data_IF_737882475036
#
_entry.id   IF_737882475036
#
_cell.length_a   1.000
_cell.length_b   1.000
_cell.length_c   1.000
_cell.angle_alpha   90.00
_cell.angle_beta   90.00
_cell.angle_gamma   90.00
#
_symmetry.space_group_name_H-M   'P 1'
#
loop_
_entity.id
_entity.type
_entity.pdbx_description
1 polymer ?
#
# COMPACT_ATOMS: atom_id res chain seq x y z
N UNK A 1 22.72 -7.62 -2.08
CA UNK A 1 22.29 -8.85 -1.68
C UNK A 1 20.99 -8.72 -0.77
N UNK A 2 20.28 -9.07 0.14
CA UNK A 2 18.84 -8.88 0.77
C UNK A 2 19.69 -8.64 1.89
N UNK A 3 20.19 -8.75 2.23
CA UNK A 3 20.96 -8.58 3.49
C UNK A 3 19.75 -8.69 4.84
N UNK A 4 18.81 -7.45 5.37
CA UNK A 4 17.90 -7.74 5.98
C UNK A 4 16.81 -7.48 5.58
N UNK A 5 16.43 -7.37 4.17
CA UNK A 5 15.10 -6.74 3.44
C UNK A 5 14.34 -8.05 2.95
N UNK A 6 13.03 -8.24 3.25
CA UNK A 6 12.46 -9.47 3.07
C UNK A 6 12.41 -9.58 1.32
N UNK A 7 12.48 -8.15 0.67
CA UNK A 7 11.81 -8.47 -0.69
C UNK A 7 12.51 -6.95 -1.10
N UNK A 8 12.75 -6.71 -2.62
CA UNK A 8 13.71 -5.99 -2.83
C UNK A 8 12.90 -5.53 -4.21
N UNK A 9 12.22 -4.24 -4.74
CA UNK A 9 12.26 -4.43 -6.08
C UNK A 9 13.07 -3.02 -6.38
N UNK A 10 13.25 -3.54 -8.24
CA UNK A 10 14.16 -2.73 -8.80
C UNK A 10 14.53 -2.45 -10.12
N UNK A 11 14.90 -1.59 -10.80
CA UNK A 11 14.86 -1.58 -13.05
C UNK A 11 15.92 -1.73 -13.08
N UNK A 12 16.16 -2.56 -14.30
CA UNK A 12 17.50 -2.49 -15.16
C UNK A 12 17.22 -2.60 -16.64
N UNK A 13 17.51 -1.55 -17.64
CA UNK A 13 16.88 -0.91 -18.53
C UNK A 13 15.51 -0.74 -18.19
N UNK A 14 14.61 -1.27 -19.20
CA UNK A 14 13.22 -1.88 -19.45
C UNK A 14 12.60 -2.40 -18.56
N UNK A 15 13.33 -3.21 -17.87
CA UNK A 15 12.30 -4.46 -17.33
C UNK A 15 12.74 -4.13 -15.67
N UNK A 16 11.72 -4.79 -14.81
CA UNK A 16 11.35 -4.62 -13.56
C UNK A 16 11.68 -5.66 -13.02
N UNK A 17 12.51 -5.71 -11.93
CA UNK A 17 12.16 -7.30 -11.06
C UNK A 17 11.96 -7.26 -9.61
N UNK A 18 11.54 -8.53 -9.21
CA UNK A 18 11.13 -8.09 -7.97
C UNK A 18 11.77 -9.51 -7.26
N UNK A 19 13.00 -9.13 -6.24
CA UNK A 19 13.66 -9.81 -6.00
C UNK A 19 13.11 -10.23 -4.15
N UNK A 20 12.98 -11.90 -4.10
CA UNK A 20 12.31 -12.59 -2.62
C UNK A 20 13.22 -12.80 -1.78
N UNK A 21 13.28 -12.96 -0.47
CA UNK A 21 14.01 -13.88 0.21
C UNK A 21 13.33 -14.95 0.34
N UNK A 22 13.85 -16.05 0.38
CA UNK A 22 13.52 -17.98 0.87
C UNK A 22 12.33 -17.55 1.84
N UNK A 23 11.12 -17.97 2.34
CA UNK A 23 10.35 -17.83 3.43
C UNK A 23 8.91 -18.59 3.46
N UNK A 24 8.07 -18.78 4.15
CA UNK A 24 7.14 -19.73 4.35
C UNK A 24 6.21 -19.03 3.02
N UNK A 25 4.93 -19.72 2.42
CA UNK A 25 4.64 -19.09 1.59
C UNK A 25 3.59 -18.05 1.93
N UNK A 26 2.56 -18.31 2.87
CA UNK A 26 1.99 -17.01 3.11
C UNK A 26 2.92 -15.97 3.74
N UNK A 27 3.85 -15.56 3.89
CA UNK A 27 4.96 -14.67 4.09
C UNK A 27 5.67 -14.15 2.77
N UNK A 28 5.60 -14.99 1.74
CA UNK A 28 6.24 -14.65 -0.06
C UNK A 28 5.24 -14.08 -0.47
N UNK A 29 3.97 -14.30 -0.01
CA UNK A 29 2.65 -13.65 -1.02
C UNK A 29 2.65 -12.26 -0.37
N UNK A 30 2.65 -11.95 0.89
CA UNK A 30 2.88 -10.80 1.43
C UNK A 30 3.67 -10.21 1.01
N UNK A 31 5.28 -10.38 0.78
CA UNK A 31 6.48 -9.81 0.27
C UNK A 31 6.05 -9.12 -0.78
N UNK A 32 5.35 -9.74 -1.60
CA UNK A 32 5.13 -9.80 -3.42
C UNK A 32 4.24 -9.03 -3.62
N UNK A 33 3.26 -8.75 -2.81
CA UNK A 33 2.10 -8.10 -3.24
C UNK A 33 2.32 -6.57 -2.68
N UNK A 34 3.49 -6.22 -1.38
CA UNK A 34 3.97 -5.40 -0.92
C UNK A 34 4.92 -4.62 -2.08
N UNK A 35 6.30 -5.49 -2.76
CA UNK A 35 7.42 -5.05 -3.77
C UNK A 35 6.81 -4.61 -5.12
N UNK A 36 5.12 -5.43 -5.58
CA UNK A 36 4.76 -5.37 -6.82
C UNK A 36 3.68 -3.57 -6.68
N UNK A 37 3.30 -3.72 -5.14
CA UNK A 37 2.65 -1.87 -4.88
C UNK A 37 3.71 -0.72 -5.31
N UNK A 38 5.09 -1.54 -5.28
CA UNK A 38 6.11 0.05 -5.53
C UNK A 38 6.68 0.27 -7.63
N UNK A 39 6.18 -0.90 -7.92
CA UNK A 39 5.98 -0.86 -9.59
C UNK A 39 4.79 -0.73 -9.83
N UNK A 40 3.62 -0.45 -9.28
CA UNK A 40 2.42 0.04 -9.34
C UNK A 40 2.48 1.44 -9.05
N UNK A 41 2.80 1.85 -7.87
CA UNK A 41 2.86 3.27 -7.30
C UNK A 41 3.44 4.21 -8.42
N UNK A 42 4.83 3.53 -8.82
CA UNK A 42 5.75 4.50 -9.99
C UNK A 42 5.01 4.83 -11.34
N UNK A 43 4.57 3.71 -11.54
CA UNK A 43 3.34 4.06 -13.18
C UNK A 43 2.43 5.20 -12.25
N UNK A 44 1.54 5.49 -11.24
CA UNK A 44 0.25 5.83 -10.91
C UNK A 44 1.17 7.33 -10.43
N UNK A 45 1.96 7.72 -9.58
CA UNK A 45 2.97 8.36 -9.36
C UNK A 45 3.18 9.44 -11.34
N UNK A 46 3.76 8.46 -12.12
CA UNK A 46 4.36 9.45 -13.38
C UNK A 46 2.99 9.25 -14.35
N UNK A 47 1.93 8.83 -14.13
CA UNK A 47 0.86 8.93 -14.98
C UNK A 47 -0.43 9.32 -14.55
N UNK A 48 -0.64 9.98 -13.73
CA UNK A 48 -1.62 10.59 -12.52
C UNK A 48 -1.53 11.66 -11.60
N UNK A 49 -2.28 12.37 -11.39
CA UNK A 49 -2.24 13.04 -10.26
C UNK A 49 -3.08 12.22 -8.71
N UNK A 50 -3.59 11.29 -8.51
CA UNK A 50 -4.09 10.42 -7.58
C UNK A 50 -3.37 10.45 -6.48
N UNK A 51 -1.74 10.69 -6.18
CA UNK A 51 -1.66 10.94 -4.99
C UNK A 51 -0.76 11.79 -4.63
N UNK A 52 -1.12 13.33 -5.67
CA UNK A 52 -0.84 14.24 -5.14
C UNK A 52 -1.06 15.03 -3.90
N UNK A 53 -1.97 14.73 -2.99
CA UNK A 53 -2.51 14.77 -2.13
C UNK A 53 -3.38 13.86 -1.24
N UNK A 54 -2.19 12.85 -0.88
CA UNK A 54 -2.10 11.50 -0.16
C UNK A 54 -1.65 11.84 1.38
N UNK A 55 -1.20 12.90 2.11
CA UNK A 55 -1.05 13.17 3.25
C UNK A 55 -2.32 13.49 3.73
N UNK A 56 -3.43 14.33 2.32
CA UNK A 56 -4.23 14.82 3.15
C UNK A 56 -5.05 14.08 4.35
N UNK A 57 -4.94 12.82 3.38
CA UNK A 57 -5.87 11.61 4.17
C UNK A 57 -5.34 11.32 5.75
N UNK A 58 -3.91 11.92 6.15
CA UNK A 58 -3.50 11.68 7.58
C UNK A 58 -3.96 12.69 8.63
N UNK A 59 -4.20 12.42 9.85
CA UNK A 59 -4.00 13.72 10.49
C UNK A 59 -3.14 15.12 10.22
N UNK A 60 -3.63 16.13 10.49
CA UNK A 60 -2.78 17.63 10.51
C UNK A 60 -1.91 17.53 11.14
N UNK A 61 -1.36 16.71 12.72
CA UNK A 61 -0.20 16.85 13.16
C UNK A 61 0.42 15.35 12.71
N UNK A 62 0.30 14.77 11.57
CA UNK A 62 1.10 13.94 11.52
C UNK A 62 1.97 13.89 10.61
N UNK A 63 3.58 13.42 10.18
CA UNK A 63 4.21 13.26 9.55
C UNK A 63 4.98 12.20 9.49
N UNK A 64 5.21 11.74 8.12
CA UNK A 64 6.18 10.44 7.74
C UNK A 64 7.32 11.04 7.98
N UNK A 65 7.87 9.69 9.02
CA UNK A 65 9.26 9.60 9.31
C UNK A 65 10.10 10.17 8.29
N UNK A 66 10.75 9.59 7.52
CA UNK A 66 11.60 9.48 6.12
C UNK A 66 12.50 8.77 6.55
N UNK A 67 12.39 7.74 7.64
CA UNK A 67 13.28 7.01 8.17
C UNK A 67 12.69 5.45 8.53
N UNK A 68 13.47 4.21 7.73
CA UNK A 68 12.24 3.16 7.68
C UNK A 68 12.70 2.24 9.43
N UNK A 69 13.39 2.96 10.15
CA UNK A 69 13.84 2.66 11.08
C UNK A 69 13.52 3.61 11.97
N UNK A 70 12.67 4.47 12.22
CA UNK A 70 12.01 5.33 13.36
C UNK A 70 11.27 4.95 14.04
N UNK A 71 11.28 5.17 15.60
CA UNK A 71 10.38 4.78 16.26
C UNK A 71 9.05 5.70 16.22
N UNK A 72 7.89 4.87 15.82
CA UNK A 72 6.76 5.65 15.65
C UNK A 72 5.87 4.83 16.74
N UNK A 73 6.05 4.88 17.77
CA UNK A 73 5.50 4.58 19.54
C UNK A 73 4.37 5.66 19.85
N UNK A 74 5.40 7.33 19.20
CA UNK A 74 4.13 8.53 19.45
C UNK A 74 3.03 8.51 18.82
N UNK A 75 2.45 7.90 17.96
CA UNK A 75 1.80 7.62 16.87
C UNK A 75 1.09 6.27 17.24
N UNK A 76 1.17 5.45 18.14
CA UNK A 76 0.26 4.53 18.09
C UNK A 76 -0.77 4.07 18.05
N UNK A 77 -1.76 5.13 18.55
CA UNK A 77 -3.26 5.85 18.53
C UNK A 77 -3.68 5.97 17.52
N UNK A 78 -3.02 5.90 16.07
CA UNK A 78 -3.24 5.59 14.74
C UNK A 78 -3.17 4.28 14.02
N UNK A 79 -3.03 3.32 14.83
CA UNK A 79 -2.74 1.71 14.35
C UNK A 79 -4.25 1.25 14.84
N UNK A 80 -5.51 1.83 16.14
CA UNK A 80 -6.17 0.84 16.30
C UNK A 80 -7.06 2.13 16.45
N UNK A 81 -8.31 0.78 16.91
CA UNK A 81 -9.59 1.75 16.72
C UNK A 81 -10.41 1.80 15.31
N UNK A 82 -11.41 2.05 15.43
CA UNK A 82 -12.46 2.40 14.31
C UNK A 82 -11.80 3.42 13.50
N UNK A 83 -11.52 4.26 13.48
CA UNK A 83 -10.70 5.53 12.76
C UNK A 83 -9.44 4.88 12.32
N UNK A 84 -8.33 3.96 12.37
CA UNK A 84 -7.22 4.00 12.54
C UNK A 84 -6.96 4.30 10.87
N UNK A 85 -5.58 4.75 11.19
CA UNK A 85 -5.02 5.43 9.90
C UNK A 85 -4.04 4.84 9.36
N UNK A 86 -3.06 3.95 9.88
CA UNK A 86 -2.37 3.06 8.88
C UNK A 86 -2.35 1.63 9.62
N UNK A 87 -1.72 0.65 8.76
CA UNK A 87 -2.24 -0.86 9.01
C UNK A 87 -0.58 -1.02 10.30
N UNK A 88 0.06 -0.56 9.83
CA UNK A 88 1.17 -0.53 11.11
C UNK A 88 2.07 -0.10 11.43
N UNK A 89 3.65 0.41 11.92
CA UNK A 89 4.12 1.42 12.30
C UNK A 89 5.35 1.45 10.93
N UNK A 90 5.22 0.57 9.81
CA UNK A 90 6.02 0.76 8.77
C UNK A 90 5.13 1.20 8.09
N UNK A 91 4.05 1.55 7.63
CA UNK A 91 3.47 2.76 7.08
C UNK A 91 3.55 3.91 7.33
N UNK A 92 4.15 3.99 8.52
CA UNK A 92 4.37 5.69 8.76
C UNK A 92 5.28 6.44 8.66
N UNK A 93 6.20 5.46 8.10
CA UNK A 93 7.45 5.91 7.71
C UNK A 93 7.67 6.59 6.16
N UNK A 94 7.22 5.99 5.35
CA UNK A 94 7.07 6.67 4.05
C UNK A 94 5.50 6.53 3.77
N UNK A 95 4.73 7.68 2.89
CA UNK A 95 3.76 7.44 1.85
C UNK A 95 3.87 6.64 1.16
N UNK A 96 4.50 5.92 0.06
CA UNK A 96 5.31 4.46 -0.30
C UNK A 96 4.50 3.28 0.15
N UNK A 97 5.40 3.44 1.63
CA UNK A 97 5.39 1.80 2.56
C UNK A 97 3.63 2.22 3.46
N UNK A 98 3.66 3.49 3.41
CA UNK A 98 1.91 3.25 3.76
C UNK A 98 0.80 2.78 2.27
N UNK A 99 0.98 3.30 1.29
CA UNK A 99 0.37 2.42 -0.09
C UNK A 99 0.40 1.07 0.07
N UNK A 100 1.92 0.58 0.08
CA UNK A 100 2.45 -0.41 -0.72
C UNK A 100 1.69 -1.76 1.08
N UNK A 101 1.76 -1.10 1.93
CA UNK A 101 1.50 -1.62 3.30
C UNK A 101 -0.32 -2.22 3.15
N UNK A 102 -1.04 -1.00 2.86
CA UNK A 102 -2.60 -1.05 2.32
C UNK A 102 -2.82 -1.72 0.92
N UNK A 103 -2.03 -2.02 -0.37
CA UNK A 103 -2.44 -2.35 -0.90
C UNK A 103 -2.37 -3.97 -1.00
N UNK A 104 -0.91 -4.70 0.03
CA UNK A 104 -0.65 -5.87 -0.03
C UNK A 104 -1.65 -6.44 1.35
N UNK A 105 -2.54 -5.95 2.16
CA UNK A 105 -3.38 -6.29 2.66
C UNK A 105 -5.01 -6.40 2.21
N UNK A 106 -4.67 -5.74 0.89
CA UNK A 106 -6.07 -5.59 -0.15
C UNK A 106 -6.12 -6.89 -0.72
N UNK A 107 -4.70 -7.10 -1.51
CA UNK A 107 -4.34 -8.53 -1.83
C UNK A 107 -4.31 -9.51 -1.01
N UNK A 108 -4.57 -9.70 -0.02
CA UNK A 108 -4.57 -10.74 1.17
C UNK A 108 -5.92 -10.95 2.12
N UNK A 109 -6.33 -12.49 2.14
CA UNK A 109 -7.37 -12.26 3.05
C UNK A 109 -7.26 -11.75 4.52
N UNK A 110 -8.80 -11.67 5.04
CA UNK A 110 -8.75 -11.60 6.83
C UNK A 110 -8.33 -10.34 7.11
N UNK A 111 -8.17 -9.50 6.49
CA UNK A 111 -8.01 -8.03 6.97
C UNK A 111 -9.24 -7.15 6.94
N UNK A 112 -10.21 -7.52 6.73
CA UNK A 112 -11.80 -7.20 6.91
C UNK A 112 -11.83 -6.52 8.22
N UNK A 113 -11.20 -6.10 9.30
CA UNK A 113 -11.18 -5.54 10.46
C UNK A 113 -10.14 -3.83 10.46
N UNK A 114 -9.16 -4.00 9.38
CA UNK A 114 -8.35 -2.67 8.39
C UNK A 114 -9.40 -2.34 8.58
N UNK A 115 -10.38 -2.70 7.06
CA UNK A 115 -10.81 -1.73 6.13
C UNK A 115 -12.13 -1.52 6.78
N UNK A 116 -12.34 -1.90 7.87
CA UNK A 116 -13.75 -0.85 8.66
C UNK A 116 -13.61 0.41 8.93
N UNK A 117 -12.35 0.78 9.21
CA UNK A 117 -11.59 2.17 9.24
C UNK A 117 -12.44 3.25 7.73
N UNK A 118 -13.09 3.91 7.86
CA UNK A 118 -13.19 4.93 6.97
C UNK A 118 -12.06 5.54 6.31
N UNK A 119 -10.95 6.35 6.91
CA UNK A 119 -9.96 6.24 6.25
C UNK A 119 -9.09 5.43 5.80
N UNK A 120 -8.86 4.07 6.25
CA UNK A 120 -8.41 2.91 5.52
C UNK A 120 -9.07 2.63 4.16
N UNK A 121 -10.33 3.02 4.03
CA UNK A 121 -11.29 2.72 2.94
C UNK A 121 -11.12 3.84 1.85
N UNK A 122 -10.47 5.35 2.52
CA UNK A 122 -10.56 6.41 1.06
C UNK A 122 -8.65 6.10 0.97
N UNK A 123 -8.13 5.70 1.56
CA UNK A 123 -6.55 5.33 1.06
C UNK A 123 -7.13 4.31 -0.11
N UNK A 124 -7.54 3.19 0.12
CA UNK A 124 -7.56 1.80 -0.78
C UNK A 124 -8.35 2.75 -1.84
N UNK A 125 -9.50 3.15 -1.86
CA UNK A 125 -9.96 3.80 -2.79
C UNK A 125 -9.36 4.65 -4.08
N UNK A 126 -8.42 5.48 -3.21
CA UNK A 126 -7.55 6.22 -3.82
C UNK A 126 -6.38 5.52 -4.48
N UNK A 127 -5.44 4.49 -4.04
CA UNK A 127 -5.10 3.09 -5.17
C UNK A 127 -5.92 2.46 -5.92
N UNK A 128 -6.81 2.24 -5.71
CA UNK A 128 -7.86 1.39 -6.93
C UNK A 128 -7.90 2.65 -8.18
N UNK A 129 -8.10 3.86 -7.56
CA UNK A 129 -8.69 4.85 -8.62
C UNK A 129 -7.38 5.29 -9.49
N UNK A 130 -6.23 5.32 -8.91
CA UNK A 130 -5.19 5.32 -8.88
C UNK A 130 -4.67 4.40 -10.48
N UNK A 131 -4.77 3.52 -9.76
CA UNK A 131 -4.27 2.08 -10.78
C UNK A 131 -5.49 2.17 -12.22
N UNK A 132 -6.95 2.29 -11.69
CA UNK A 132 -7.67 2.50 -13.35
C UNK A 132 -7.42 3.65 -13.91
N UNK A 133 -6.73 4.74 -13.36
CA UNK A 133 -6.28 5.76 -14.43
C UNK A 133 -4.73 5.78 -14.49
N UNK A 134 -3.72 4.81 -14.66
CA UNK A 134 -2.73 4.61 -14.87
C UNK A 134 -2.42 3.70 -15.95
N UNK A 135 -3.13 2.51 -15.98
CA UNK A 135 -3.33 1.70 -16.97
C UNK A 135 -4.29 1.14 -17.53
N UNK A 136 -4.10 0.34 -19.08
CA UNK A 136 -5.30 0.29 -19.74
C UNK A 136 -5.50 -0.73 -19.38
N UNK A 137 -7.25 -0.83 -19.13
CA UNK A 137 -8.14 -2.05 -18.91
C UNK A 137 -9.45 -2.44 -19.19
N UNK A 138 -9.10 -1.91 -20.82
CA UNK A 138 -10.08 -2.57 -21.48
C UNK A 138 -10.67 -3.68 -21.16
N UNK A 139 -10.02 -4.82 -21.37
CA UNK A 139 -10.61 -5.91 -21.33
C UNK A 139 -10.13 -7.02 -19.57
N UNK A 140 -10.27 -6.28 -18.64
CA UNK A 140 -9.55 -6.75 -17.51
C UNK A 140 -11.49 -6.85 -16.70
N UNK A 141 -11.38 -7.39 -15.76
CA UNK A 141 -12.70 -7.95 -14.67
C UNK A 141 -13.13 -6.65 -14.22
N UNK A 142 -14.32 -6.57 -13.88
CA UNK A 142 -14.97 -5.59 -13.53
C UNK A 142 -15.01 -5.12 -12.16
N UNK A 143 -14.26 -5.96 -11.25
CA UNK A 143 -13.54 -5.73 -10.09
C UNK A 143 -12.24 -6.84 -9.87
N UNK A 144 -11.02 -5.85 -9.44
CA UNK A 144 -10.22 -6.54 -8.90
C UNK A 144 -9.70 -6.85 -7.72
N UNK A 145 -8.52 -8.24 -7.59
CA UNK A 145 -8.22 -8.99 -6.16
C UNK A 145 -8.46 -7.90 -4.72
N UNK A 146 -7.54 -6.43 -5.54
CA UNK A 146 -7.65 -5.24 -4.17
C UNK A 146 -8.63 -4.64 -4.06
N UNK A 147 -9.49 -4.71 -5.14
CA UNK A 147 -10.78 -3.98 -4.81
C UNK A 147 -11.65 -5.09 -3.93
N UNK A 148 -11.68 -5.73 -3.05
CA UNK A 148 -12.74 -6.86 -2.11
C UNK A 148 -12.86 -6.24 -1.00
N UNK A 149 -12.20 -5.72 -0.50
CA UNK A 149 -12.36 -4.92 0.96
C UNK A 149 -12.79 -3.32 0.67
N UNK A 150 -13.06 -3.00 -0.69
CA UNK A 150 -13.62 -1.36 -1.01
C UNK A 150 -15.44 -2.19 -0.82
N UNK A 151 -16.02 -0.84 0.15
CA UNK A 151 -17.42 -0.93 0.05
C UNK A 151 -18.19 -0.35 -1.24
N UNK A 152 -19.01 -1.04 -1.65
CA UNK A 152 -19.37 -0.05 -2.85
C UNK A 152 -20.58 0.67 -2.78
N UNK A 153 -19.69 1.99 -2.77
CA UNK A 153 -20.92 3.21 -2.78
C UNK A 153 -21.93 2.50 -3.94
N UNK A 154 -23.09 2.19 -2.84
CA UNK A 154 -24.82 2.13 -3.50
C UNK A 154 -24.74 3.37 -4.29
#
# INVERSE_FOLDING_TARGET
SLDSAEGLQFQNGSHFYIALAPKEEDSLKHTLFHEFSHLIDNRVLTKTGAYDNWNDLNPQDFAYSLDLNADMTPYKALLTGPDRVFIDNYAMTFPAEDRARIFECACTPGNEEDFASPILQAKLQRICTGIRQAFDLEDVPERFLWEQYLTLTQ
#
